data_IF_530469563910
#
_entry.id   IF_530469563910
#
_cell.length_a   1.000
_cell.length_b   1.000
_cell.length_c   1.000
_cell.angle_alpha   90.00
_cell.angle_beta   90.00
_cell.angle_gamma   90.00
#
_symmetry.space_group_name_H-M   'P 1'
#
loop_
_entity.id
_entity.type
_entity.pdbx_description
1 polymer ?
#
# COMPACT_ATOMS: atom_id res chain seq x y z
N UNK A 1 1.09 6.70 -5.59
CA UNK A 1 -0.41 6.37 -5.50
C UNK A 1 -0.32 6.34 -4.17
N UNK A 2 0.27 6.30 -2.87
CA UNK A 2 0.01 6.02 -1.45
C UNK A 2 0.10 7.69 -0.85
N UNK A 3 0.76 8.99 -1.66
CA UNK A 3 0.77 10.49 -1.49
C UNK A 3 -0.78 11.03 -1.95
N UNK A 4 -1.33 10.20 -3.00
CA UNK A 4 -2.72 10.96 -3.47
C UNK A 4 -3.65 10.09 -3.11
N UNK A 5 -3.59 8.95 -2.27
CA UNK A 5 -4.22 8.69 -1.29
C UNK A 5 -4.35 8.96 -0.11
N UNK A 6 -3.00 9.69 0.43
CA UNK A 6 -3.11 10.15 1.74
C UNK A 6 -4.00 11.82 1.56
N UNK A 7 -3.16 12.58 0.60
CA UNK A 7 -3.80 13.69 0.37
C UNK A 7 -5.33 13.89 0.06
N UNK A 8 -6.16 12.95 -0.82
CA UNK A 8 -6.87 12.11 -0.39
C UNK A 8 -8.40 12.28 0.75
N UNK A 9 -7.51 11.43 1.53
CA UNK A 9 -8.05 11.00 3.07
C UNK A 9 -7.99 12.22 3.43
N UNK A 10 -7.09 13.38 3.32
CA UNK A 10 -7.22 14.43 4.57
C UNK A 10 -8.13 15.78 4.13
N UNK A 11 -7.79 15.68 2.36
CA UNK A 11 -8.98 16.20 2.01
C UNK A 11 -10.59 16.26 2.48
N UNK A 12 -10.92 14.73 2.52
CA UNK A 12 -12.08 13.79 2.84
C UNK A 12 -12.33 14.61 4.29
N UNK A 13 -11.21 14.56 5.15
CA UNK A 13 -11.46 14.95 6.52
C UNK A 13 -11.75 16.46 6.72
N UNK A 14 -11.65 17.53 5.58
CA UNK A 14 -11.25 18.85 5.81
C UNK A 14 -12.58 19.16 5.51
N UNK A 15 -13.02 18.59 4.13
CA UNK A 15 -13.91 19.03 3.20
C UNK A 15 -15.38 18.32 3.14
N UNK A 16 -14.95 17.37 3.40
CA UNK A 16 -16.93 16.04 3.60
C UNK A 16 -17.86 16.78 4.52
N UNK A 17 -18.91 17.33 4.01
CA UNK A 17 -20.13 16.88 5.10
C UNK A 17 -20.43 15.68 5.73
N UNK A 18 -20.21 15.72 7.45
CA UNK A 18 -20.17 14.75 8.01
C UNK A 18 -21.70 14.55 8.25
N UNK A 19 -22.61 13.34 7.81
CA UNK A 19 -23.73 12.64 8.36
C UNK A 19 -23.63 12.27 9.78
N UNK A 20 -22.18 12.40 10.05
CA UNK A 20 -22.01 12.11 11.28
C UNK A 20 -21.67 13.37 12.35
N UNK A 21 -21.93 14.21 11.58
CA UNK A 21 -21.26 15.58 12.04
C UNK A 21 -19.46 15.57 13.08
N UNK A 22 -19.06 14.30 12.58
CA UNK A 22 -17.87 14.82 12.77
C UNK A 22 -16.81 13.67 11.72
N UNK A 23 -15.59 13.71 11.54
CA UNK A 23 -15.07 13.44 10.59
C UNK A 23 -13.59 12.71 11.41
N UNK A 24 -12.77 11.82 10.63
CA UNK A 24 -11.75 11.66 11.21
C UNK A 24 -10.81 12.48 12.07
N UNK A 25 -10.15 13.98 11.24
CA UNK A 25 -9.94 14.54 11.99
C UNK A 25 -9.90 15.00 13.32
N UNK A 26 -11.25 15.24 13.39
CA UNK A 26 -12.05 15.47 14.80
C UNK A 26 -11.82 14.81 15.68
N UNK A 27 -11.88 13.28 15.23
CA UNK A 27 -11.68 12.21 16.25
C UNK A 27 -10.20 12.05 16.89
N UNK A 28 -8.98 12.65 16.48
CA UNK A 28 -7.94 12.76 16.63
C UNK A 28 -8.00 13.73 17.61
N UNK A 29 -7.29 13.70 19.02
CA UNK A 29 -7.01 13.91 20.02
C UNK A 29 -6.10 15.24 19.66
N UNK A 30 -6.37 16.91 19.51
CA UNK A 30 -5.15 17.93 19.46
C UNK A 30 -5.15 17.95 17.67
N UNK A 31 -6.24 17.46 17.00
CA UNK A 31 -5.79 17.86 15.58
C UNK A 31 -5.52 19.18 15.21
N UNK A 32 -6.47 20.10 16.00
CA UNK A 32 -6.80 21.29 16.10
C UNK A 32 -4.97 22.45 16.00
N UNK A 33 -4.53 21.79 16.93
CA UNK A 33 -3.22 22.25 17.21
C UNK A 33 -1.86 21.09 16.79
N UNK A 34 -2.31 20.23 15.97
CA UNK A 34 -1.25 19.33 15.58
C UNK A 34 -0.53 19.92 14.12
N UNK A 35 0.97 19.56 13.80
CA UNK A 35 1.38 20.06 13.21
C UNK A 35 0.77 19.29 11.86
N UNK A 36 1.36 20.08 10.65
CA UNK A 36 1.28 19.68 9.24
C UNK A 36 1.78 18.26 9.03
N UNK A 37 2.98 18.28 9.57
CA UNK A 37 4.01 16.93 9.20
C UNK A 37 3.31 15.71 10.13
N UNK A 38 2.40 16.17 11.23
CA UNK A 38 2.25 14.91 11.54
C UNK A 38 0.44 14.32 10.87
N UNK A 39 -0.06 15.64 10.65
CA UNK A 39 -1.26 15.23 9.78
C UNK A 39 -1.32 14.48 8.59
N UNK A 40 -0.23 15.05 7.73
CA UNK A 40 0.32 14.25 6.99
C UNK A 40 1.06 13.04 7.33
N UNK A 41 1.83 12.47 7.56
CA UNK A 41 2.40 11.41 8.19
C UNK A 41 1.46 9.87 8.77
N UNK A 42 0.11 10.95 9.33
CA UNK A 42 -1.01 9.79 9.80
C UNK A 42 -1.96 9.58 8.78
N UNK A 43 -1.96 10.32 8.04
CA UNK A 43 -2.99 10.34 6.66
C UNK A 43 -2.26 9.16 5.57
N UNK A 44 -0.79 9.42 5.21
CA UNK A 44 0.20 8.40 4.67
C UNK A 44 0.36 7.14 5.37
N UNK A 45 0.18 7.02 6.82
CA UNK A 45 0.69 5.87 7.28
C UNK A 45 -1.09 4.97 7.59
N UNK A 46 -1.96 5.97 7.40
CA UNK A 46 -3.31 5.26 7.24
C UNK A 46 -3.56 4.67 5.34
N UNK A 47 -3.29 5.26 4.63
CA UNK A 47 -3.19 5.14 3.46
C UNK A 47 -2.64 4.09 2.99
N UNK A 48 -1.19 3.63 3.43
CA UNK A 48 -0.26 2.57 3.67
C UNK A 48 -0.75 1.24 4.10
N UNK A 49 -1.64 1.48 5.16
CA UNK A 49 -2.35 0.26 5.77
C UNK A 49 -3.69 0.11 5.00
N UNK A 50 -4.25 0.74 4.22
CA UNK A 50 -5.42 0.33 3.37
C UNK A 50 -4.74 -0.60 2.49
N UNK A 51 -3.53 -0.42 2.02
CA UNK A 51 -2.91 -0.86 0.75
C UNK A 51 -2.57 -1.97 1.14
N UNK A 52 -1.65 -2.28 2.35
CA UNK A 52 -1.35 -3.54 2.87
C UNK A 52 -2.19 -4.34 3.80
N UNK A 53 -3.45 -4.09 3.93
CA UNK A 53 -4.27 -4.18 4.71
C UNK A 53 -3.71 -4.69 6.29
N UNK A 54 -2.61 -3.75 6.47
CA UNK A 54 -2.69 -3.53 7.83
C UNK A 54 -3.31 -2.40 8.77
N UNK A 55 -3.44 -3.11 10.31
CA UNK A 55 -4.08 -2.41 11.35
C UNK A 55 -3.81 -0.62 11.46
N UNK A 56 -4.83 0.16 11.78
CA UNK A 56 -3.76 1.59 12.19
C UNK A 56 -5.37 1.91 12.68
N UNK A 57 -4.89 3.00 13.85
CA UNK A 57 -5.85 3.35 15.20
C UNK A 57 -6.51 4.31 14.35
N UNK A 58 -6.51 5.09 12.92
CA UNK A 58 -7.52 5.97 12.71
C UNK A 58 -8.86 5.58 12.02
N UNK A 59 -10.02 5.49 12.64
CA UNK A 59 -11.13 5.03 12.16
C UNK A 59 -11.64 5.98 11.18
N UNK A 60 -12.32 5.39 10.52
CA UNK A 60 -13.91 6.21 9.65
C UNK A 60 -15.05 6.28 10.67
N UNK A 61 -15.62 7.75 10.97
CA UNK A 61 -16.28 8.16 11.62
C UNK A 61 -17.34 8.37 11.26
N UNK A 62 -18.03 8.62 9.39
CA UNK A 62 -19.02 9.14 8.81
C UNK A 62 -19.03 8.09 7.34
N UNK A 63 -20.09 8.23 6.99
CA UNK A 63 -20.42 7.06 5.77
C UNK A 63 -20.06 7.14 4.75
N UNK A 64 -19.28 8.12 4.16
CA UNK A 64 -18.04 8.68 3.45
C UNK A 64 -16.69 8.22 3.60
N UNK A 65 -16.33 8.40 4.50
CA UNK A 65 -14.90 7.79 5.31
C UNK A 65 -14.98 6.55 4.90
N UNK A 66 -15.98 5.87 5.35
CA UNK A 66 -16.28 4.44 5.60
C UNK A 66 -16.18 3.50 4.23
N UNK A 67 -17.19 4.21 3.39
CA UNK A 67 -17.30 3.82 1.93
C UNK A 67 -16.07 3.87 1.27
N UNK A 68 -14.61 4.68 1.45
CA UNK A 68 -13.70 5.26 0.65
C UNK A 68 -12.68 4.52 1.65
N UNK A 69 -12.89 3.71 2.55
CA UNK A 69 -11.61 3.25 3.40
C UNK A 69 -12.42 1.23 3.05
N UNK A 70 -13.54 1.30 2.92
CA UNK A 70 -13.42 -0.41 2.09
C UNK A 70 -13.39 -0.39 0.80
N UNK A 71 -13.42 0.53 0.40
CA UNK A 71 -13.30 0.62 -1.09
C UNK A 71 -11.67 0.44 -1.59
N UNK A 72 -10.71 1.48 -1.10
CA UNK A 72 -9.61 1.60 -0.87
C UNK A 72 -8.69 -0.44 -0.48
N UNK A 73 -9.42 -0.62 0.71
CA UNK A 73 -9.35 -2.46 1.38
C UNK A 73 -9.21 -3.26 -0.53
N UNK A 74 -10.52 -3.11 -0.71
CA UNK A 74 -10.50 -3.86 -2.14
C UNK A 74 -9.69 -3.71 -3.01
N UNK A 75 -9.40 -2.40 -3.57
CA UNK A 75 -8.16 -2.18 -4.40
C UNK A 75 -7.13 -2.54 -3.74
N UNK A 76 -6.46 -2.27 -2.77
CA UNK A 76 -5.61 -3.06 -1.64
C UNK A 76 -4.60 -4.40 -2.32
N UNK A 77 -6.06 -5.19 -1.85
CA UNK A 77 -6.46 -6.56 -2.00
C UNK A 77 -5.91 -7.21 -3.59
N UNK A 78 -6.59 -6.34 -4.51
CA UNK A 78 -5.88 -6.66 -5.52
C UNK A 78 -4.89 -6.28 -6.33
N UNK A 79 -3.99 -5.08 -5.51
CA UNK A 79 -2.82 -4.75 -6.06
C UNK A 79 -2.13 -5.73 -5.24
N UNK A 80 -2.41 -5.74 -4.11
CA UNK A 80 -1.42 -6.70 -3.13
C UNK A 80 -1.58 -7.71 -3.61
N UNK A 81 -2.04 -8.93 -4.46
CA UNK A 81 -2.47 -9.86 -5.31
C UNK A 81 -1.60 -9.93 -6.13
N UNK A 82 -1.76 -8.79 -7.15
CA UNK A 82 -0.92 -9.14 -8.53
C UNK A 82 0.75 -8.35 -7.99
N UNK A 83 0.80 -7.67 -7.34
CA UNK A 83 2.37 -7.53 -6.70
C UNK A 83 3.02 -9.14 -6.32
N UNK A 84 2.24 -9.57 -5.49
CA UNK A 84 3.06 -10.52 -5.44
C UNK A 84 3.18 -11.50 -6.51
N UNK A 85 2.38 -11.45 -7.21
CA UNK A 85 2.32 -12.57 -8.02
C UNK A 85 3.79 -11.99 -9.03
N UNK A 86 3.42 -10.83 -9.51
CA UNK A 86 4.63 -10.08 -10.44
C UNK A 86 5.98 -10.76 -9.52
N UNK A 87 6.27 -10.28 -7.88
CA UNK A 87 7.76 -10.60 -7.94
C UNK A 87 8.02 -11.81 -7.61
N UNK A 88 7.03 -13.16 -7.75
CA UNK A 88 7.01 -14.51 -7.69
C UNK A 88 7.55 -14.89 -9.46
N UNK A 89 6.93 -13.94 -10.26
CA UNK A 89 7.16 -14.60 -11.40
C UNK A 89 8.68 -13.89 -11.95
N UNK A 90 9.27 -13.19 -11.45
CA UNK A 90 10.36 -12.37 -11.57
C UNK A 90 11.60 -13.00 -10.72
N UNK A 91 11.11 -13.43 -9.70
CA UNK A 91 11.68 -14.43 -8.43
C UNK A 91 12.28 -16.00 -9.79
N UNK A 92 10.85 -16.23 -10.11
CA UNK A 92 11.28 -17.89 -11.37
C UNK A 92 11.84 -17.48 -12.49
N UNK A 93 11.99 -16.16 -13.14
CA UNK A 93 12.39 -16.03 -14.05
C UNK A 93 14.12 -15.60 -13.36
N UNK A 94 14.16 -14.84 -12.48
CA UNK A 94 15.63 -14.72 -11.70
C UNK A 94 16.53 -16.22 -11.91
N UNK A 95 16.14 -17.15 -11.04
CA UNK A 95 16.35 -18.95 -10.86
C UNK A 95 16.51 -19.61 -11.99
N UNK A 96 15.71 -19.36 -13.01
CA UNK A 96 15.94 -19.98 -14.54
C UNK A 96 17.23 -19.46 -15.20
N UNK A 97 17.46 -18.14 -15.30
CA UNK A 97 18.88 -17.31 -15.53
C UNK A 97 19.62 -18.00 -14.69
N UNK A 98 20.05 -18.12 -13.65
CA UNK A 98 20.72 -18.44 -12.83
C UNK A 98 21.34 -19.99 -13.19
N UNK A 99 20.59 -20.77 -13.40
CA UNK A 99 20.47 -22.49 -13.22
C UNK A 99 21.08 -22.66 -14.89
N UNK A 100 20.14 -21.92 -15.86
CA UNK A 100 20.65 -21.47 -17.09
C UNK A 100 22.49 -21.09 -17.44
N UNK A 101 22.96 -20.46 -17.10
CA UNK A 101 23.83 -19.89 -16.67
C UNK A 101 24.97 -21.29 -16.10
N UNK A 102 24.56 -21.75 -15.60
CA UNK A 102 25.51 -22.71 -14.65
C UNK A 102 25.24 -24.07 -15.78
N UNK A 103 24.23 -24.25 -16.45
CA UNK A 103 23.90 -25.32 -17.27
C UNK A 103 24.93 -25.36 -18.75
N UNK A 104 24.94 -23.79 -19.14
CA UNK A 104 25.69 -23.66 -20.10
C UNK A 104 27.45 -23.71 -19.64
N UNK A 105 27.60 -23.50 -18.12
CA UNK A 105 29.26 -23.45 -17.97
C UNK A 105 29.71 -25.21 -17.86
N UNK A 106 28.50 -26.01 -17.31
CA UNK A 106 28.52 -27.36 -17.37
C UNK A 106 29.30 -28.17 -18.67
N UNK A 107 28.37 -27.42 -19.77
CA UNK A 107 27.86 -27.99 -20.86
C UNK A 107 29.31 -28.00 -22.13
N UNK A 108 29.82 -26.40 -21.97
CA UNK A 108 31.11 -26.07 -21.84
C UNK A 108 32.17 -26.95 -21.66
N UNK A 109 32.42 -27.26 -20.10
CA UNK A 109 33.19 -27.83 -19.28
C UNK A 109 33.84 -29.33 -20.16
N UNK A 110 32.08 -30.15 -20.40
CA UNK A 110 32.19 -31.25 -20.74
C UNK A 110 32.59 -31.17 -22.40
N UNK A 111 32.58 -30.25 -23.07
CA UNK A 111 33.47 -30.29 -24.68
C UNK A 111 34.38 -29.95 -24.85
N UNK A 112 34.95 -29.47 -23.71
CA UNK A 112 36.35 -29.13 -23.81
C UNK A 112 37.55 -30.23 -22.97
N UNK A 113 36.79 -30.87 -22.45
CA UNK A 113 37.65 -32.27 -21.63
C UNK A 113 37.48 -33.29 -22.52
N UNK A 114 36.72 -33.61 -23.20
CA UNK A 114 36.87 -34.58 -24.90
C UNK A 114 37.79 -33.97 -25.97
#
# INVERSE_FOLDING_TARGET
MTHLLCCGWYALGVYSDSDTGRTWLNSLRGADTADFLYLYSTSLHWSMAQLTLGAVEIVATNSVERCCSVFLLLLGLLFNSSLVSALSATFIRFQMLASGQLQEQMTLARFLRQ
#
